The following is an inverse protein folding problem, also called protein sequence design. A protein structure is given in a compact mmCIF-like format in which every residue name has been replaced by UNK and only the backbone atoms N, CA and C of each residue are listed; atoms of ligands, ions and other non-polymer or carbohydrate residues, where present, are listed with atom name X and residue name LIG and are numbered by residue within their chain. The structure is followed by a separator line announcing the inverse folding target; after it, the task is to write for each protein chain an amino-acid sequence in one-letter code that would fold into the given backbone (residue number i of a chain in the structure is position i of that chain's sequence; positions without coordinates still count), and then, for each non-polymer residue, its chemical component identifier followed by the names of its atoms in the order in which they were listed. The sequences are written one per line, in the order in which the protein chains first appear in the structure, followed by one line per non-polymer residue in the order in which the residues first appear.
data_IF_532730091106
#
_entry.id   IF_532730091106
#
_cell.length_a   1.000
_cell.length_b   1.000
_cell.length_c   1.000
_cell.angle_alpha   90.00
_cell.angle_beta   90.00
_cell.angle_gamma   90.00
#
_symmetry.space_group_name_H-M   'P 1'
#
loop_
_entity.id
_entity.type
_entity.pdbx_description
1 polymer ?
#
# COMPACT_ATOMS: atom_id res chain seq x y z
N UNK A 1 -23.77 2.87 -0.45
CA UNK A 1 -22.83 4.05 -0.36
C UNK A 1 -21.40 3.64 -0.47
N UNK A 2 -20.50 4.54 -0.94
CA UNK A 2 -19.23 4.49 -0.65
C UNK A 2 -18.94 4.44 0.78
N UNK A 3 -17.35 4.37 0.93
CA UNK A 3 -17.27 4.34 2.73
C UNK A 3 -16.84 5.60 2.49
N UNK A 4 -17.87 6.62 3.79
CA UNK A 4 -17.43 7.74 4.37
C UNK A 4 -16.15 8.51 4.82
N UNK A 5 -15.41 7.31 5.45
CA UNK A 5 -14.07 7.46 6.30
C UNK A 5 -13.21 6.78 5.84
N UNK A 6 -11.74 6.82 6.30
CA UNK A 6 -11.02 6.02 6.18
C UNK A 6 -9.89 5.73 6.97
N UNK A 7 -9.37 5.05 7.96
CA UNK A 7 -8.17 5.27 8.97
C UNK A 7 -7.44 4.81 8.79
N UNK A 8 -6.31 5.25 8.11
CA UNK A 8 -4.88 4.67 7.84
C UNK A 8 -3.89 4.56 8.76
N UNK A 9 -3.46 3.10 8.92
CA UNK A 9 -2.70 2.97 10.75
C UNK A 9 -1.54 2.35 10.01
N UNK A 10 -0.10 2.82 10.28
CA UNK A 10 0.99 2.07 10.26
C UNK A 10 1.27 1.58 11.62
N UNK A 11 1.81 0.30 10.95
CA UNK A 11 2.00 -0.71 12.10
C UNK A 11 3.10 -0.60 13.32
N UNK A 12 2.78 -0.85 14.78
CA UNK A 12 3.73 -0.50 15.69
C UNK A 12 4.66 -1.20 15.34
N UNK A 13 5.84 -0.96 16.57
CA UNK A 13 7.23 -1.10 16.50
C UNK A 13 7.55 -2.17 16.35
N UNK A 14 8.33 -3.00 15.19
CA UNK A 14 8.80 -4.69 15.21
C UNK A 14 9.89 -4.62 15.84
N UNK A 15 10.40 -5.92 16.00
CA UNK A 15 11.88 -6.26 16.19
C UNK A 15 12.67 -5.44 14.86
N UNK A 16 12.60 -5.54 13.88
CA UNK A 16 13.32 -5.04 12.81
C UNK A 16 13.67 -3.47 12.62
N UNK A 17 12.87 -2.52 13.49
CA UNK A 17 12.75 -1.26 13.78
C UNK A 17 13.78 -1.42 15.16
N UNK A 18 14.40 -2.03 15.74
CA UNK A 18 15.19 -1.82 16.91
C UNK A 18 16.77 -1.57 16.96
N UNK A 19 17.11 -2.04 15.53
CA UNK A 19 18.41 -2.27 14.69
C UNK A 19 18.60 -1.88 13.47
N UNK A 20 16.89 -1.13 13.15
CA UNK A 20 17.15 -1.45 11.34
C UNK A 20 17.38 -2.67 10.64
N UNK A 21 16.95 -3.85 11.25
CA UNK A 21 17.76 -5.16 10.91
C UNK A 21 16.68 -5.37 9.73
N UNK A 22 17.03 -5.08 8.66
CA UNK A 22 16.15 -5.50 7.23
C UNK A 22 16.56 -7.16 6.71
N UNK A 23 17.12 -7.99 7.43
CA UNK A 23 17.87 -9.23 7.39
C UNK A 23 16.85 -10.38 7.69
N UNK A 24 15.72 -9.62 9.25
CA UNK A 24 14.98 -10.13 9.84
C UNK A 24 13.38 -10.66 9.06
N UNK A 25 13.33 -12.22 9.01
CA UNK A 25 12.26 -12.37 8.01
C UNK A 25 10.84 -12.04 9.08
N UNK A 26 9.55 -11.39 8.34
CA UNK A 26 8.16 -11.07 8.79
C UNK A 26 8.18 -10.79 10.35
N UNK A 27 9.10 -9.89 10.74
CA UNK A 27 8.84 -9.90 12.81
C UNK A 27 7.83 -9.48 13.37
N UNK A 28 8.03 -9.73 14.23
CA UNK A 28 6.83 -9.77 15.31
C UNK A 28 7.12 -8.21 16.29
N UNK A 29 5.82 -8.17 16.51
CA UNK A 29 5.86 -6.31 17.91
C UNK A 29 6.68 -6.86 18.53
N UNK A 30 7.77 -5.81 19.17
CA UNK A 30 8.26 -5.83 20.17
C UNK A 30 6.81 -5.70 21.44
N UNK A 31 7.57 -5.46 22.96
CA UNK A 31 6.87 -5.26 24.00
C UNK A 31 6.42 -3.45 23.82
N UNK A 32 7.46 -2.34 23.18
CA UNK A 32 7.06 -0.96 23.17
C UNK A 32 5.66 -1.24 21.78
N UNK A 33 5.59 -1.71 20.69
CA UNK A 33 5.23 -2.03 19.52
C UNK A 33 3.43 -2.49 20.32
N UNK A 34 3.48 -3.41 21.39
CA UNK A 34 2.24 -3.75 21.43
C UNK A 34 1.47 -3.10 22.99
N UNK A 35 2.21 -2.44 23.66
CA UNK A 35 1.74 -1.08 24.50
C UNK A 35 1.17 -0.01 23.29
N UNK A 36 2.32 -0.09 22.56
CA UNK A 36 1.51 1.60 21.35
C UNK A 36 0.44 1.06 20.67
N UNK A 37 0.23 -0.65 20.15
CA UNK A 37 -1.25 -0.89 19.56
C UNK A 37 -1.68 -0.76 20.51
N UNK A 38 -2.26 -1.14 21.81
CA UNK A 38 -2.91 -0.83 22.99
C UNK A 38 -3.39 0.14 22.96
N UNK A 39 -2.51 1.23 23.38
CA UNK A 39 -2.61 3.38 23.20
C UNK A 39 -3.38 3.42 22.18
N UNK A 40 -3.15 3.06 21.24
CA UNK A 40 -3.86 3.64 19.68
C UNK A 40 -5.68 3.13 19.72
N UNK A 41 -5.84 2.33 20.98
CA UNK A 41 -7.39 2.09 20.88
C UNK A 41 -8.27 2.79 21.54
N UNK A 42 -7.73 3.81 21.85
CA UNK A 42 -8.04 4.83 23.07
C UNK A 42 -7.95 6.22 21.77
N UNK A 43 -7.21 6.52 21.64
CA UNK A 43 -7.22 7.49 20.49
C UNK A 43 -8.03 7.55 18.70
N UNK A 44 -8.46 6.68 18.52
CA UNK A 44 -9.31 6.25 17.12
C UNK A 44 -10.52 7.21 17.77
N UNK A 45 -11.10 8.32 17.41
CA UNK A 45 -12.33 9.06 17.20
C UNK A 45 -13.44 7.54 16.95
N UNK A 46 -14.76 7.05 17.91
CA UNK A 46 -16.01 6.37 17.91
C UNK A 46 -15.14 5.17 16.99
N UNK A 47 -14.20 4.49 17.27
CA UNK A 47 -13.76 3.25 17.44
C UNK A 47 -14.73 2.34 16.99
N UNK A 48 -15.49 2.60 17.79
CA UNK A 48 -17.07 1.38 17.94
C UNK A 48 -17.63 1.40 16.13
N UNK A 49 -17.67 2.50 15.46
CA UNK A 49 -17.94 2.73 14.22
C UNK A 49 -17.74 1.79 13.12
N UNK A 50 -16.46 1.28 13.83
CA UNK A 50 -15.53 0.36 12.52
C UNK A 50 -16.16 -1.26 12.49
N UNK A 51 -16.69 -0.86 11.02
CA UNK A 51 -17.21 -2.15 10.57
C UNK A 51 -16.49 -3.35 9.40
N UNK A 52 -15.35 -2.31 9.32
CA UNK A 52 -14.07 -3.62 8.37
C UNK A 52 -12.28 -2.86 8.76
N UNK A 53 -11.93 -4.09 8.91
CA UNK A 53 -10.89 -3.95 9.02
C UNK A 53 -9.62 -4.61 8.28
N UNK A 54 -8.81 -4.06 7.70
CA UNK A 54 -8.21 -4.74 6.74
C UNK A 54 -6.89 -4.58 7.69
N UNK A 55 -5.58 -5.70 7.47
CA UNK A 55 -4.02 -5.59 7.41
C UNK A 55 -3.77 -6.17 6.09
N UNK A 56 -2.67 -5.51 6.27
CA UNK A 56 -1.26 -6.30 5.03
C UNK A 56 -1.22 -8.02 5.80
N UNK A 57 -0.82 -9.29 5.35
CA UNK A 57 -0.48 -10.40 5.64
C UNK A 57 1.09 -10.45 6.71
N UNK A 58 1.01 -9.36 7.25
CA UNK A 58 2.64 -9.53 7.96
C UNK A 58 2.03 -9.53 9.68
N UNK A 59 3.08 -10.00 9.98
CA UNK A 59 2.36 -10.67 11.60
C UNK A 59 2.41 -9.67 12.24
N UNK A 60 3.36 -8.56 12.08
CA UNK A 60 2.88 -6.92 13.07
C UNK A 60 2.12 -6.23 12.60
N UNK A 61 1.29 -6.62 10.91
CA UNK A 61 0.52 -5.52 11.35
C UNK A 61 -0.81 -6.28 11.48
N UNK A 62 -0.97 -7.54 11.24
CA UNK A 62 -1.68 -8.63 11.85
C UNK A 62 -1.59 -8.35 13.74
N UNK A 63 -0.76 -8.44 14.02
CA UNK A 63 -0.88 -8.32 15.87
C UNK A 63 -1.46 -6.41 16.15
N UNK A 64 -0.74 -5.83 15.56
CA UNK A 64 -1.00 -4.26 15.70
C UNK A 64 -2.91 -4.27 15.69
N UNK A 65 -3.30 -4.42 14.88
CA UNK A 65 -4.66 -4.64 13.92
C UNK A 65 -5.73 -5.21 15.49
N UNK A 66 -5.13 -6.91 15.87
CA UNK A 66 -5.74 -7.87 16.83
C UNK A 66 -5.47 -7.02 18.50
N UNK A 67 -4.49 -6.00 18.45
CA UNK A 67 -4.53 -5.20 19.88
C UNK A 67 -4.97 -4.19 20.02
N UNK A 68 -4.99 -3.13 18.48
CA UNK A 68 -5.66 -2.16 18.65
C UNK A 68 -7.22 -2.27 18.51
N UNK A 69 -7.88 -2.99 17.90
CA UNK A 69 -9.61 -3.43 17.50
C UNK A 69 -9.52 -4.56 18.76
N UNK A 70 -8.76 -5.02 20.07
CA UNK A 70 -9.34 -6.38 20.19
C UNK A 70 -10.65 -6.02 20.97
N UNK A 71 -11.21 -4.78 21.91
CA UNK A 71 -12.33 -4.60 21.98
C UNK A 71 -13.47 -4.94 21.34
N UNK A 72 -13.42 -4.34 20.03
CA UNK A 72 -13.97 -5.16 19.17
C UNK A 72 -14.41 -6.01 18.98
N UNK A 73 -13.25 -7.00 18.43
CA UNK A 73 -13.38 -8.45 18.07
C UNK A 73 -13.71 -9.19 19.24
N UNK A 74 -13.83 -8.63 19.77
CA UNK A 74 -14.64 -9.61 21.75
C UNK A 74 -16.28 -9.59 21.72
N UNK A 75 -16.19 -8.52 21.30
CA UNK A 75 -17.85 -8.06 21.11
C UNK A 75 -18.95 -8.19 20.05
N UNK A 76 -17.83 -8.48 18.91
CA UNK A 76 -18.37 -8.31 17.39
C UNK A 76 -17.72 -9.67 17.17
N UNK A 77 -18.33 -10.82 17.51
CA UNK A 77 -17.90 -12.58 17.01
C UNK A 77 -17.61 -12.70 15.09
N UNK A 78 -18.47 -11.65 14.45
CA UNK A 78 -18.66 -11.57 13.04
C UNK A 78 -17.50 -10.81 12.46
N UNK A 79 -17.19 -9.56 13.07
CA UNK A 79 -16.02 -8.89 12.58
C UNK A 79 -14.83 -9.70 12.88
N UNK A 80 -13.59 -9.37 11.57
CA UNK A 80 -12.58 -10.44 11.35
C UNK A 80 -11.66 -8.96 11.07
N UNK A 81 -10.36 -9.27 10.80
CA UNK A 81 -9.04 -8.87 10.43
C UNK A 81 -9.11 -9.69 8.92
N UNK A 82 -9.31 -8.64 7.81
CA UNK A 82 -9.32 -9.18 6.81
C UNK A 82 -7.39 -9.09 6.26
N UNK A 83 -7.14 -10.12 6.04
CA UNK A 83 -5.80 -9.96 5.54
C UNK A 83 -5.37 -10.14 4.09
N UNK A 84 -5.33 -8.40 3.59
CA UNK A 84 -5.00 -8.48 1.86
C UNK A 84 -3.60 -8.45 1.42
N UNK A 85 -3.11 -9.30 0.49
CA UNK A 85 -2.03 -9.89 0.09
C UNK A 85 -1.35 -8.02 -0.78
N UNK A 86 -2.41 -7.04 -1.12
CA UNK A 86 -1.88 -6.44 -1.85
C UNK A 86 -1.69 -4.94 -1.12
N UNK A 87 -1.57 -5.04 0.58
CA UNK A 87 -1.13 -3.94 1.39
C UNK A 87 0.18 -4.47 2.10
N UNK A 88 0.97 -5.28 1.59
CA UNK A 88 2.03 -5.58 1.86
C UNK A 88 3.53 -4.69 1.51
N UNK A 89 4.18 -4.69 2.32
CA UNK A 89 5.41 -3.27 1.87
C UNK A 89 6.07 -4.00 0.41
N UNK A 90 6.57 -2.66 0.10
CA UNK A 90 6.78 -2.37 -1.28
C UNK A 90 8.23 -2.77 -1.90
N UNK A 91 9.16 -3.06 -0.46
CA UNK A 91 10.60 -3.01 -0.80
C UNK A 91 11.16 -4.99 -0.61
N UNK A 92 12.29 -5.58 -0.79
CA UNK A 92 12.62 -6.65 -1.50
C UNK A 92 13.43 -6.88 -0.18
N UNK A 93 13.07 -5.71 1.01
CA UNK A 93 14.10 -6.80 1.95
C UNK A 93 13.28 -7.66 2.65
N UNK A 94 14.08 -8.70 3.37
CA UNK A 94 13.60 -9.72 3.87
C UNK A 94 12.84 -9.61 5.23
N UNK A 95 12.70 -7.98 5.92
CA UNK A 95 11.53 -8.06 7.03
C UNK A 95 10.55 -7.76 6.16
N UNK A 96 10.30 -7.11 4.95
CA UNK A 96 8.99 -6.54 4.00
C UNK A 96 8.25 -8.01 3.21
N UNK A 97 9.34 -9.22 2.99
CA UNK A 97 8.30 -10.44 2.81
C UNK A 97 7.72 -10.97 3.62
N UNK A 98 6.46 -11.19 3.18
CA UNK A 98 5.42 -11.16 4.92
C UNK A 98 5.69 -13.43 4.86
N UNK A 99 5.66 -14.14 5.72
CA UNK A 99 5.26 -15.20 5.67
C UNK A 99 4.09 -16.23 5.02
N UNK A 100 4.17 -17.46 4.72
CA UNK A 100 3.84 -18.43 3.80
C UNK A 100 2.60 -18.72 4.36
N UNK A 101 1.09 -19.21 3.55
CA UNK A 101 -0.21 -19.31 4.02
C UNK A 101 -0.34 -19.72 5.08
N UNK A 102 0.75 -20.67 5.03
CA UNK A 102 0.70 -22.27 5.76
C UNK A 102 1.04 -21.74 7.18
N UNK A 103 2.65 -20.92 7.07
CA UNK A 103 3.27 -20.19 8.69
C UNK A 103 1.55 -19.66 9.20
N UNK A 104 0.98 -18.86 8.33
CA UNK A 104 0.12 -17.53 9.06
C UNK A 104 -1.47 -18.71 9.73
N UNK A 105 -1.92 -19.62 8.53
CA UNK A 105 -2.88 -20.39 9.16
C UNK A 105 -2.40 -20.93 10.34
N UNK A 106 -1.03 -21.38 11.01
CA UNK A 106 -1.20 -22.31 12.20
C UNK A 106 -0.81 -21.03 13.05
N UNK A 107 -0.55 -20.09 12.94
CA UNK A 107 0.11 -18.71 14.08
C UNK A 107 -1.37 -17.98 14.20
N UNK A 108 -2.44 -17.73 13.49
CA UNK A 108 -3.74 -17.05 13.70
C UNK A 108 -5.09 -18.09 13.69
N UNK A 109 -4.07 -19.18 14.17
CA UNK A 109 -5.33 -20.48 14.14
C UNK A 109 -6.53 -19.92 15.61
N UNK A 110 -7.75 -20.18 15.42
CA UNK A 110 -8.36 -19.44 16.55
C UNK A 110 -8.25 -17.98 16.72
N UNK A 111 -7.85 -17.63 15.78
CA UNK A 111 -7.84 -15.89 16.18
C UNK A 111 -9.08 -15.56 15.03
N UNK A 112 -9.41 -14.08 15.19
CA UNK A 112 -10.81 -13.41 14.73
C UNK A 112 -9.96 -12.83 13.26
N UNK A 113 -8.84 -13.40 12.92
CA UNK A 113 -7.72 -13.44 11.43
C UNK A 113 -8.62 -13.52 10.27
N UNK A 114 -9.29 -13.55 9.11
CA UNK A 114 -9.66 -13.73 7.85
C UNK A 114 -8.45 -13.80 6.76
N UNK A 115 -7.98 -15.18 6.50
CA UNK A 115 -6.72 -15.54 5.43
C UNK A 115 -7.52 -15.90 3.97
N UNK A 116 -8.85 -15.84 3.47
CA UNK A 116 -9.19 -16.57 2.81
C UNK A 116 -9.12 -15.91 1.54
N UNK A 117 -8.31 -14.40 1.54
CA UNK A 117 -7.73 -13.81 0.52
C UNK A 117 -6.68 -14.69 0.26
N UNK A 118 -5.59 -14.69 1.06
CA UNK A 118 -4.21 -15.14 0.87
C UNK A 118 -4.50 -17.08 0.00
N UNK A 119 -3.60 -16.69 -1.20
CA UNK A 119 -3.01 -18.29 -2.30
C UNK A 119 -1.77 -18.28 -1.86
N UNK A 120 -1.27 -19.43 -2.43
CA UNK A 120 0.23 -20.17 -2.12
C UNK A 120 0.85 -19.22 -2.70
N UNK A 121 2.18 -18.49 -1.97
CA UNK A 121 2.70 -17.75 -2.55
C UNK A 121 2.16 -16.47 -3.23
N UNK A 122 1.42 -15.89 -2.10
CA UNK A 122 0.47 -14.63 -2.19
C UNK A 122 1.47 -13.18 -2.12
N UNK A 123 2.69 -13.44 -1.30
CA UNK A 123 3.53 -12.57 -1.52
C UNK A 123 4.15 -12.23 -2.42
N UNK A 124 4.02 -13.11 -3.69
CA UNK A 124 5.09 -12.65 -4.83
C UNK A 124 4.11 -12.55 -6.04
N UNK A 125 4.05 -11.73 -7.06
CA UNK A 125 3.59 -11.72 -8.41
C UNK A 125 3.57 -10.07 -9.06
N UNK A 126 2.97 -10.46 -10.20
CA UNK A 126 2.14 -9.00 -11.09
C UNK A 126 1.35 -9.01 -11.30
N UNK A 127 0.23 -7.66 -10.60
CA UNK A 127 -0.89 -7.06 -10.67
C UNK A 127 -0.92 -6.86 -11.50
N UNK A 128 -2.00 -6.65 -12.11
CA UNK A 128 -3.24 -6.00 -12.93
C UNK A 128 -3.65 -4.97 -12.55
N UNK A 129 -4.02 -3.86 -12.69
CA UNK A 129 -4.67 -2.97 -12.18
C UNK A 129 -5.76 -1.85 -13.21
N UNK A 130 -6.75 -2.20 -13.11
CA UNK A 130 -7.64 -1.26 -14.24
C UNK A 130 -8.28 -0.66 -13.62
N UNK A 131 -7.56 0.90 -14.20
CA UNK A 131 -8.44 2.04 -12.72
C UNK A 131 -8.89 3.18 -13.82
N UNK A 132 -8.95 4.58 -13.55
CA UNK A 132 -9.01 5.53 -14.26
C UNK A 132 -7.45 6.30 -14.46
N UNK A 133 -7.95 7.44 -15.71
CA UNK A 133 -6.42 8.12 -15.62
C UNK A 133 -6.01 8.67 -15.02
N UNK A 134 -7.02 9.67 -14.40
CA UNK A 134 -6.64 10.53 -12.93
C UNK A 134 -6.38 9.50 -11.65
N UNK A 135 -6.66 8.31 -11.60
CA UNK A 135 -6.42 7.77 -10.47
C UNK A 135 -4.82 7.24 -10.79
N UNK A 136 -4.40 6.75 -12.05
CA UNK A 136 -2.99 6.00 -12.30
C UNK A 136 -2.38 7.40 -12.04
N UNK A 137 -1.92 8.78 -12.80
CA UNK A 137 -1.75 10.11 -12.42
C UNK A 137 -0.75 9.99 -11.23
N UNK A 138 -2.10 9.77 -10.27
CA UNK A 138 -1.48 9.90 -8.80
C UNK A 138 -1.19 8.93 -7.94
N UNK A 139 -1.19 7.41 -8.79
CA UNK A 139 -0.48 6.03 -8.19
C UNK A 139 0.88 6.28 -8.55
N UNK A 140 1.19 6.90 -10.21
CA UNK A 140 2.08 6.62 -10.54
C UNK A 140 3.05 7.91 -10.13
N UNK A 141 3.47 8.93 -9.90
CA UNK A 141 3.38 10.23 -10.09
C UNK A 141 3.90 10.74 -11.43
N UNK A 142 2.95 10.07 -12.25
CA UNK A 142 3.92 10.32 -13.73
C UNK A 142 2.27 11.40 -14.15
N UNK A 143 2.99 12.82 -14.36
CA UNK A 143 2.20 13.95 -14.63
C UNK A 143 2.14 14.15 -16.04
N UNK A 144 2.94 13.53 -16.92
CA UNK A 144 3.04 13.76 -18.27
C UNK A 144 1.88 14.07 -19.28
N UNK A 145 1.30 14.70 -19.73
CA UNK A 145 0.45 14.94 -20.66
C UNK A 145 -0.96 14.71 -19.97
N UNK A 146 -1.48 15.30 -18.22
CA UNK A 146 -2.38 15.60 -17.46
C UNK A 146 -2.99 16.47 -17.89
N UNK A 147 -2.41 17.58 -18.51
CA UNK A 147 -3.11 18.42 -19.34
C UNK A 147 -3.75 18.24 -20.09
N UNK A 148 -4.15 17.40 -20.88
CA UNK A 148 -4.93 17.37 -22.23
C UNK A 148 -6.38 17.46 -21.97
N UNK A 149 -7.00 17.33 -22.80
CA UNK A 149 -8.40 17.90 -22.86
C UNK A 149 -9.47 16.54 -21.92
N UNK A 150 -9.16 15.95 -21.88
CA UNK A 150 -9.59 14.52 -20.98
C UNK A 150 -9.65 14.44 -19.32
N UNK A 151 -8.26 15.80 -19.26
CA UNK A 151 -7.92 15.78 -17.53
C UNK A 151 -7.03 14.40 -17.40
N UNK A 152 -5.98 13.83 -18.78
CA UNK A 152 -5.43 12.41 -18.89
C UNK A 152 -5.00 12.23 -20.34
N UNK A 153 -3.49 11.90 -20.15
CA UNK A 153 -2.96 11.35 -21.35
C UNK A 153 -2.92 9.77 -21.57
N UNK A 154 -3.42 9.18 -20.25
CA UNK A 154 -3.88 7.96 -20.30
C UNK A 154 -5.04 7.64 -21.48
N UNK A 155 -4.93 6.78 -22.62
CA UNK A 155 -5.93 6.53 -23.35
C UNK A 155 -7.01 5.35 -22.71
N UNK A 156 -7.88 5.28 -23.98
CA UNK A 156 -8.93 4.18 -23.38
C UNK A 156 -8.17 2.76 -23.88
N UNK A 157 -7.99 1.84 -22.53
CA UNK A 157 -7.18 0.73 -22.67
C UNK A 157 -6.09 0.97 -22.91
N UNK A 158 -5.67 1.91 -22.93
CA UNK A 158 -3.96 1.70 -23.04
C UNK A 158 -3.67 1.05 -21.46
N UNK A 159 -2.36 0.11 -21.32
CA UNK A 159 -1.33 -0.54 -20.26
C UNK A 159 -0.20 0.35 -20.10
N UNK A 160 0.76 -0.07 -19.13
CA UNK A 160 1.79 0.92 -18.55
C UNK A 160 2.30 0.19 -17.82
N UNK A 161 3.42 -0.64 -17.28
CA UNK A 161 4.27 -1.29 -16.90
C UNK A 161 5.11 -0.86 -16.00
N UNK A 162 5.05 -0.37 -14.65
CA UNK A 162 5.66 0.13 -13.57
C UNK A 162 6.55 -1.11 -12.54
N UNK A 163 7.78 -0.86 -12.06
CA UNK A 163 8.33 -1.49 -10.58
C UNK A 163 8.06 -0.56 -9.55
N UNK A 164 8.42 -1.61 -8.43
CA UNK A 164 8.82 -0.47 -6.90
C UNK A 164 10.41 0.14 -7.33
N UNK A 165 10.70 1.00 -7.39
CA UNK A 165 11.84 1.57 -7.16
C UNK A 165 12.62 1.78 -6.10
N UNK A 166 13.53 0.44 -6.43
CA UNK A 166 14.48 0.07 -5.31
C UNK A 166 16.09 0.67 -5.43
N UNK A 167 15.73 2.12 -6.35
CA UNK A 167 17.35 2.03 -6.73
C UNK A 167 18.03 3.28 -5.57
N UNK A 168 17.12 3.40 -4.62
CA UNK A 168 17.91 4.46 -3.76
C UNK A 168 16.30 4.33 -2.54
N UNK A 169 17.13 4.66 -1.42
CA UNK A 169 16.46 4.19 0.11
C UNK A 169 15.08 5.77 0.11
N UNK A 170 15.40 6.53 -0.15
CA UNK A 170 14.16 7.22 -0.39
C UNK A 170 13.45 7.73 -1.12
N UNK A 171 13.05 6.76 -2.32
CA UNK A 171 12.12 6.01 -3.40
C UNK A 171 11.66 4.95 -2.67
N UNK A 172 12.12 3.97 -1.93
CA UNK A 172 11.82 3.29 -1.11
C UNK A 172 10.96 3.64 -0.17
N UNK A 173 11.38 4.24 0.59
CA UNK A 173 10.55 5.20 1.80
C UNK A 173 9.22 5.94 1.25
N UNK A 174 9.34 6.30 -0.27
CA UNK A 174 8.06 7.21 -0.50
C UNK A 174 6.90 5.65 -1.05
N UNK A 175 7.35 4.66 -1.10
CA UNK A 175 6.52 3.35 -2.15
C UNK A 175 6.73 3.63 -3.93
N UNK A 176 7.91 4.27 -4.18
CA UNK A 176 7.51 5.20 -5.11
C UNK A 176 7.79 4.20 -6.60
N UNK A 177 7.12 4.00 -7.46
CA UNK A 177 7.24 3.49 -8.61
C UNK A 177 7.73 4.27 -10.20
N UNK A 178 8.54 3.26 -10.91
CA UNK A 178 9.04 3.60 -12.12
C UNK A 178 8.41 2.78 -13.48
N UNK A 179 8.42 3.34 -14.37
CA UNK A 179 7.69 3.19 -15.92
C UNK A 179 8.69 2.19 -16.26
N UNK A 180 8.77 0.73 -16.47
CA UNK A 180 9.60 -0.06 -17.38
C UNK A 180 10.17 0.67 -18.32
N UNK A 181 11.19 0.32 -18.93
CA UNK A 181 12.28 1.12 -20.49
C UNK A 181 11.26 0.12 -21.56
N UNK A 182 10.95 -1.01 -21.66
CA UNK A 182 9.50 -1.79 -22.39
C UNK A 182 8.32 -0.79 -23.06
N UNK A 183 7.87 -0.81 -21.72
CA UNK A 183 6.48 0.11 -21.68
C UNK A 183 6.87 1.58 -21.92
N UNK A 184 7.63 2.59 -22.00
CA UNK A 184 8.15 3.71 -22.69
C UNK A 184 8.00 3.29 -23.67
N UNK A 185 9.44 2.82 -24.23
CA UNK A 185 9.60 2.02 -26.12
C UNK A 185 8.06 1.86 -26.65
N UNK A 186 6.85 1.31 -26.04
CA UNK A 186 5.90 1.30 -26.50
C UNK A 186 5.29 2.46 -26.54
N UNK A 187 4.86 2.97 -25.30
CA UNK A 187 4.34 4.19 -25.78
C UNK A 187 5.06 5.55 -26.80
N UNK A 188 6.55 5.38 -26.99
CA UNK A 188 7.18 6.18 -27.17
C UNK A 188 7.98 5.59 -29.15
N UNK A 189 7.29 5.02 -29.97
CA UNK A 189 8.05 4.31 -30.48
C UNK A 189 8.75 4.67 -31.32
N UNK A 190 9.25 5.93 -31.91
CA UNK A 190 9.47 7.00 -32.58
C UNK A 190 11.14 7.07 -32.06
N UNK A 191 11.34 6.76 -30.83
CA UNK A 191 12.50 7.15 -30.09
C UNK A 191 13.51 8.09 -29.96
N UNK A 192 13.15 8.69 -29.35
CA UNK A 192 14.25 10.11 -28.53
C UNK A 192 12.88 10.91 -27.17
N UNK A 193 12.03 10.19 -26.41
CA UNK A 193 11.51 10.43 -25.69
C UNK A 193 12.34 10.62 -24.28
N UNK A 194 12.55 11.38 -23.75
CA UNK A 194 12.89 12.06 -22.79
C UNK A 194 12.27 11.98 -21.28
N UNK A 195 12.21 11.30 -20.64
CA UNK A 195 10.75 11.43 -19.23
C UNK A 195 11.41 12.62 -18.90
N UNK A 196 10.15 13.68 -18.46
CA UNK A 196 10.53 14.32 -17.48
C UNK A 196 11.16 13.93 -16.07
N UNK A 197 12.05 15.26 -15.13
CA UNK A 197 12.76 15.08 -14.43
C UNK A 197 12.12 15.07 -12.87
N UNK A 198 12.16 14.26 -11.73
CA UNK A 198 11.23 14.73 -10.82
C UNK A 198 11.12 15.95 -10.35
N UNK A 199 11.41 17.22 -10.64
CA UNK A 199 11.23 18.69 -10.63
C UNK A 199 10.63 18.59 -11.72
N UNK A 200 10.56 18.34 -12.99
CA UNK A 200 9.42 18.86 -14.04
C UNK A 200 7.56 18.07 -13.67
N UNK A 201 8.18 16.98 -13.15
CA UNK A 201 6.79 15.84 -12.57
C UNK A 201 6.37 16.97 -11.56
N UNK A 202 6.55 17.45 -10.33
CA UNK A 202 6.48 18.06 -9.26
C UNK A 202 5.79 19.36 -10.29
N UNK A 203 6.59 20.33 -10.87
CA UNK A 203 5.76 21.15 -11.35
C UNK A 203 4.92 21.31 -12.36
N UNK A 204 4.27 19.77 -12.90
CA UNK A 204 3.45 19.12 -13.90
C UNK A 204 2.07 18.67 -12.91
N UNK A 205 2.58 18.44 -11.54
CA UNK A 205 1.54 18.16 -10.87
C UNK A 205 0.59 19.21 -10.28
N UNK A 206 1.53 20.41 -10.04
CA UNK A 206 1.00 21.61 -9.66
C UNK A 206 0.09 22.27 -10.82
N UNK A 207 0.64 22.68 -12.08
CA UNK A 207 -0.10 23.25 -13.05
C UNK A 207 -1.47 22.47 -13.55
N UNK A 208 -1.55 21.09 -13.22
CA UNK A 208 -2.39 20.53 -13.43
C UNK A 208 -3.44 20.33 -12.55
N UNK A 209 -3.40 20.09 -10.62
CA UNK A 209 -3.94 20.48 -10.07
C UNK A 209 -4.66 21.40 -9.71
N UNK A 210 -3.79 22.65 -10.23
CA UNK A 210 -4.39 24.28 -10.46
C UNK A 210 -5.86 24.04 -11.61
N UNK A 211 -5.29 23.76 -13.01
CA UNK A 211 -6.01 23.42 -13.60
C UNK A 211 -7.41 22.84 -13.63
N UNK A 212 -7.67 22.07 -12.92
CA UNK A 212 -8.54 20.67 -12.15
C UNK A 212 -9.61 21.61 -11.67
N UNK A 213 -9.01 22.79 -10.57
CA UNK A 213 -9.62 23.53 -9.51
C UNK A 213 -10.23 24.99 -9.90
N UNK A 214 -9.77 25.32 -11.16
CA UNK A 214 -10.50 25.86 -12.16
C UNK A 214 -12.06 25.69 -12.76
N UNK A 215 -11.76 24.58 -13.22
CA UNK A 215 -12.99 23.84 -13.56
C UNK A 215 -13.46 23.45 -13.01
N UNK A 216 -13.88 23.86 -11.68
CA UNK A 216 -14.91 23.62 -10.05
C UNK A 216 -15.91 25.01 -9.86
#
# INVERSE_FOLDING_TARGET
MPPTQIHLIRHAQGYHNLMEDHTLPDTLLTPEGERQSIALSHEIPDIFSINRIYASPMRRTIYTALLTFQTMLHFNPDLRIIALPELQETSDFACDTGSSLAQLQREFAGKPVDLSHLFEGWNEGIIAVVAHGGFNHYFTEDWEGSSSCSGTDWKNCEYRTYRFDASFSSAVERAAVVETDDSVRRRFPKGDHQKPTPTQQHDLRIETEESWAADR
#
